data_IF_939799138146
#
_entry.id   IF_939799138146
#
_cell.length_a   1.000
_cell.length_b   1.000
_cell.length_c   1.000
_cell.angle_alpha   90.00
_cell.angle_beta   90.00
_cell.angle_gamma   90.00
#
_symmetry.space_group_name_H-M   'P 1'
#
loop_
_entity.id
_entity.type
_entity.pdbx_description
1 polymer ?
#
# COMPACT_ATOMS: atom_id res chain seq x y z
N UNK A 1 6.93 13.95 25.63
CA UNK A 1 5.72 13.62 26.15
C UNK A 1 5.39 13.14 24.98
N UNK A 2 5.15 11.62 25.86
CA UNK A 2 4.76 10.28 25.03
C UNK A 2 3.08 10.11 25.02
N UNK A 3 2.57 11.02 24.13
CA UNK A 3 1.31 10.33 23.70
C UNK A 3 0.95 9.37 23.83
N UNK A 4 0.59 8.36 24.38
CA UNK A 4 0.04 7.10 24.25
C UNK A 4 -0.62 7.06 22.85
N UNK A 5 -0.39 6.57 21.83
CA UNK A 5 -1.74 6.91 20.79
C UNK A 5 -2.27 5.47 20.94
N UNK A 6 -3.37 5.76 21.58
CA UNK A 6 -4.14 4.52 21.18
C UNK A 6 -4.89 4.13 20.30
N UNK A 7 -4.26 2.93 20.09
CA UNK A 7 -3.84 2.13 18.90
C UNK A 7 -4.91 0.86 19.36
N UNK A 8 -6.10 0.84 17.79
CA UNK A 8 -6.70 -0.14 17.43
C UNK A 8 -6.84 -1.73 17.14
N UNK A 9 -5.45 -1.71 16.03
CA UNK A 9 -4.49 -2.76 15.66
C UNK A 9 -3.18 -2.75 16.41
N UNK A 10 -2.93 -4.24 16.68
CA UNK A 10 -1.64 -4.73 16.84
C UNK A 10 -0.74 -4.91 15.45
N UNK A 11 0.65 -4.87 15.79
CA UNK A 11 2.01 -4.95 14.32
C UNK A 11 1.43 -6.22 13.87
N UNK A 12 1.29 -7.21 14.73
CA UNK A 12 0.41 -8.84 14.07
C UNK A 12 -0.96 -8.77 13.79
N UNK A 13 -1.57 -8.13 14.29
CA UNK A 13 -3.03 -7.85 13.59
C UNK A 13 -3.01 -7.11 11.96
N UNK A 14 -1.76 -5.75 11.86
CA UNK A 14 -1.72 -5.01 10.95
C UNK A 14 -0.93 -5.95 9.81
N UNK A 15 -0.15 -6.41 10.17
CA UNK A 15 0.86 -7.91 9.39
C UNK A 15 -0.57 -8.64 8.74
N UNK A 16 -1.15 -9.12 9.78
CA UNK A 16 -2.20 -10.31 8.90
C UNK A 16 -2.90 -9.67 8.22
N UNK A 17 -3.77 -8.38 8.38
CA UNK A 17 -4.68 -7.71 7.41
C UNK A 17 -3.62 -7.69 5.95
N UNK A 18 -2.79 -7.11 5.91
CA UNK A 18 -1.59 -7.36 5.10
C UNK A 18 -1.75 -8.31 3.75
N UNK A 19 -1.27 -9.28 4.99
CA UNK A 19 -0.74 -10.80 4.08
C UNK A 19 -2.01 -11.20 3.88
N UNK A 20 -3.71 -10.70 3.98
CA UNK A 20 -4.69 -11.67 3.89
C UNK A 20 -4.82 -10.80 2.10
N UNK A 21 -4.71 -9.27 2.08
CA UNK A 21 -5.14 -8.35 1.55
C UNK A 21 -4.18 -8.77 -0.07
N UNK A 22 -2.82 -9.27 0.31
CA UNK A 22 -1.81 -9.23 -0.71
C UNK A 22 -2.14 -10.55 -1.34
N UNK A 23 -2.22 -11.42 -0.72
CA UNK A 23 -3.05 -13.51 -0.93
C UNK A 23 -4.78 -13.03 -1.91
N UNK A 24 -5.43 -11.84 -1.43
CA UNK A 24 -6.52 -11.68 -2.16
C UNK A 24 -6.27 -11.05 -3.64
N UNK A 25 -5.59 -10.53 -3.74
CA UNK A 25 -5.27 -9.70 -4.44
C UNK A 25 -4.20 -9.76 -5.55
N UNK A 26 -3.57 -11.07 -5.14
CA UNK A 26 -2.46 -12.01 -5.98
C UNK A 26 -1.04 -10.79 -5.98
N UNK A 27 -1.02 -9.78 -5.10
CA UNK A 27 0.59 -8.90 -5.27
C UNK A 27 1.23 -10.10 -4.72
N UNK A 28 2.60 -9.68 -5.64
CA UNK A 28 4.12 -10.22 -5.45
C UNK A 28 4.68 -9.12 -3.89
N UNK A 29 5.54 -10.23 -3.95
CA UNK A 29 6.82 -9.94 -2.78
C UNK A 29 6.47 -10.51 -1.52
N UNK A 30 7.05 -10.35 -0.27
CA UNK A 30 7.48 -11.40 0.92
C UNK A 30 7.09 -10.45 1.90
N UNK A 31 6.22 -10.87 2.51
CA UNK A 31 5.78 -9.75 4.10
C UNK A 31 7.26 -10.62 5.09
N UNK A 32 7.65 -10.30 5.85
CA UNK A 32 8.51 -10.89 6.25
C UNK A 32 7.86 -11.16 8.26
N UNK A 33 8.24 -12.55 8.75
CA UNK A 33 7.36 -13.12 9.63
C UNK A 33 7.73 -12.00 10.76
N UNK A 34 8.77 -11.27 10.96
CA UNK A 34 9.48 -10.86 11.86
C UNK A 34 8.26 -9.46 11.85
N UNK A 35 7.76 -9.20 13.10
CA UNK A 35 7.28 -7.80 13.03
C UNK A 35 8.20 -6.43 13.07
N UNK A 36 9.19 -6.10 14.22
CA UNK A 36 10.05 -5.32 14.36
C UNK A 36 10.14 -4.88 12.75
N UNK A 37 11.01 -5.89 11.81
CA UNK A 37 11.55 -5.55 10.80
C UNK A 37 10.39 -5.31 9.81
N UNK A 38 9.21 -6.08 9.58
CA UNK A 38 7.98 -5.62 8.85
C UNK A 38 7.32 -4.77 9.11
N UNK A 39 6.98 -4.10 10.05
CA UNK A 39 5.99 -3.37 10.77
C UNK A 39 6.45 -2.37 11.34
N UNK A 40 5.94 -1.23 10.76
CA UNK A 40 6.05 0.34 11.61
C UNK A 40 4.97 1.09 11.47
N UNK A 41 4.51 1.66 12.67
CA UNK A 41 3.52 1.91 13.44
C UNK A 41 4.03 3.73 13.03
N UNK A 42 2.65 4.76 12.58
CA UNK A 42 2.69 5.95 12.51
C UNK A 42 1.86 6.61 12.79
N UNK A 43 1.67 7.61 13.76
CA UNK A 43 0.58 7.95 14.47
C UNK A 43 -0.87 9.18 13.50
N UNK A 44 0.03 9.40 12.60
CA UNK A 44 -0.27 10.11 11.19
C UNK A 44 0.24 9.67 10.19
N UNK A 45 -0.36 9.38 8.85
CA UNK A 45 0.12 8.99 7.59
C UNK A 45 -0.30 9.62 6.11
N UNK A 46 0.40 9.95 5.19
CA UNK A 46 -0.57 11.02 4.56
C UNK A 46 -1.85 10.24 3.76
N UNK A 47 -2.84 10.78 3.94
CA UNK A 47 -4.49 10.85 2.74
C UNK A 47 -5.33 9.40 4.10
N UNK A 48 -4.39 8.80 4.73
CA UNK A 48 -4.67 7.99 6.21
C UNK A 48 -5.08 8.66 7.48
N UNK A 49 -6.59 8.85 7.46
CA UNK A 49 -7.95 9.33 8.49
C UNK A 49 -7.32 8.54 9.97
N UNK A 50 -6.26 9.21 10.72
CA UNK A 50 -6.28 8.56 11.65
C UNK A 50 -4.17 8.27 11.30
N UNK A 51 -3.91 7.19 12.57
CA UNK A 51 -2.62 6.11 12.79
C UNK A 51 -3.03 5.24 11.11
N UNK A 52 -1.66 5.18 10.93
CA UNK A 52 -1.56 4.27 10.44
C UNK A 52 -0.31 2.80 10.44
N UNK A 53 -0.58 1.79 10.09
CA UNK A 53 0.82 0.70 9.86
C UNK A 53 1.15 0.86 8.84
N UNK A 54 2.61 0.97 8.21
CA UNK A 54 2.99 0.24 7.34
C UNK A 54 3.70 -1.31 7.56
N UNK A 55 3.24 -2.16 6.31
CA UNK A 55 3.66 -3.43 6.20
C UNK A 55 4.43 -3.45 4.98
N UNK A 56 5.68 -3.90 5.04
CA UNK A 56 6.99 -3.55 4.34
C UNK A 56 6.82 -5.39 3.72
N UNK A 57 7.09 -5.52 1.97
CA UNK A 57 7.20 -6.63 1.32
C UNK A 57 8.04 -6.40 0.78
N UNK A 58 9.38 -7.36 0.64
CA UNK A 58 10.02 -7.53 -0.18
C UNK A 58 10.21 -8.07 -1.36
N UNK A 59 10.38 -7.90 -2.46
CA UNK A 59 9.93 -7.80 -3.98
C UNK A 59 10.87 -9.05 -5.00
N UNK A 60 12.29 -9.00 -3.78
CA UNK A 60 13.18 -9.04 -4.57
C UNK A 60 13.92 -10.17 -5.26
N UNK A 61 14.15 -10.64 -6.67
CA UNK A 61 16.02 -11.52 -6.74
C UNK A 61 16.87 -10.50 -6.56
N UNK A 62 18.01 -10.47 -5.59
CA UNK A 62 19.30 -9.76 -5.81
C UNK A 62 19.79 -9.90 -6.51
N UNK A 63 19.64 -8.76 -7.99
CA UNK A 63 20.71 -8.52 -8.63
C UNK A 63 21.28 -6.91 -9.00
N UNK A 64 19.85 -6.01 -8.37
CA UNK A 64 20.29 -4.57 -9.18
C UNK A 64 20.28 -3.58 -7.95
N UNK A 65 20.60 -2.83 -7.76
CA UNK A 65 20.77 -1.55 -6.43
C UNK A 65 19.11 -0.57 -6.70
N UNK A 66 17.94 -1.60 -6.64
CA UNK A 66 16.65 -1.02 -6.66
C UNK A 66 16.32 -1.52 -4.92
N UNK A 67 15.47 -0.50 -4.12
CA UNK A 67 14.59 -0.40 -3.23
C UNK A 67 13.20 -1.65 -3.95
N UNK A 68 13.79 -2.63 -4.20
CA UNK A 68 12.28 -3.86 -4.23
C UNK A 68 11.55 -3.84 -3.46
N UNK A 69 11.01 -2.58 -2.68
CA UNK A 69 9.41 -2.77 -1.98
C UNK A 69 8.48 -2.52 -2.04
N UNK A 70 7.55 -3.13 -1.69
CA UNK A 70 5.99 -2.41 -1.67
C UNK A 70 5.80 -2.02 -0.61
N UNK A 71 5.11 -1.28 -0.13
CA UNK A 71 4.74 -0.88 1.03
C UNK A 71 2.75 -1.32 1.43
N UNK A 72 2.33 -1.85 2.17
CA UNK A 72 0.77 -2.27 2.61
C UNK A 72 0.72 -0.78 3.50
N UNK A 73 -0.52 0.31 3.04
CA UNK A 73 -0.83 0.87 4.19
C UNK A 73 -1.99 0.46 5.06
N UNK A 74 -2.33 0.08 6.37
CA UNK A 74 -3.23 -0.64 7.03
C UNK A 74 -3.84 0.59 7.78
N UNK A 75 -4.91 1.45 7.49
CA UNK A 75 -5.62 2.26 8.73
C UNK A 75 -6.10 1.61 9.66
N UNK A 76 -5.04 2.05 11.29
CA UNK A 76 -5.38 1.00 12.71
C UNK A 76 -6.98 2.04 12.51
N UNK A 77 -7.34 2.53 12.35
CA UNK A 77 -8.74 3.11 12.56
C UNK A 77 -9.52 2.39 11.87
N UNK A 78 -9.89 1.43 10.65
CA UNK A 78 -10.49 0.46 9.91
C UNK A 78 -10.20 -0.42 9.62
N UNK A 79 -9.56 -1.38 10.05
CA UNK A 79 -8.78 -2.22 10.52
C UNK A 79 -8.43 -3.13 8.49
N UNK A 80 -8.41 -2.02 7.67
CA UNK A 80 -7.93 -2.25 6.50
C UNK A 80 -7.16 -1.43 6.03
N UNK A 81 -6.30 -2.20 4.69
CA UNK A 81 -5.56 -1.85 3.95
C UNK A 81 -6.11 -0.89 2.79
N UNK A 82 -5.49 0.69 3.23
CA UNK A 82 -5.90 1.72 2.65
C UNK A 82 -5.64 1.91 1.66
N UNK A 83 -4.27 1.64 0.99
CA UNK A 83 -3.27 1.52 -0.55
C UNK A 83 -2.26 0.92 -0.28
N UNK A 84 -1.54 0.33 -1.30
CA UNK A 84 0.11 0.02 -1.35
C UNK A 84 1.01 1.09 -1.96
N UNK A 85 1.62 1.33 -1.58
CA UNK A 85 2.56 1.78 -2.37
C UNK A 85 3.42 1.34 -2.94
N UNK A 86 3.65 1.61 -4.26
CA UNK A 86 4.87 0.39 -5.02
C UNK A 86 5.83 0.96 -4.86
N UNK A 87 7.27 0.55 -5.36
CA UNK A 87 8.67 0.79 -5.32
C UNK A 87 8.84 1.95 -5.17
N UNK A 88 7.99 2.96 -5.88
CA UNK A 88 8.06 4.56 -6.08
C UNK A 88 7.64 5.05 -5.04
N UNK A 89 7.39 5.11 -4.38
CA UNK A 89 6.18 5.19 -3.33
C UNK A 89 4.77 6.17 -4.05
N UNK A 90 4.74 5.64 -4.80
CA UNK A 90 3.32 5.67 -5.65
C UNK A 90 1.68 5.07 -4.95
N UNK A 91 1.00 5.36 -4.63
CA UNK A 91 -0.30 5.09 -4.44
C UNK A 91 -1.79 4.19 -5.36
N UNK A 92 -1.52 2.88 -4.84
CA UNK A 92 -1.95 2.04 -5.34
C UNK A 92 -3.08 1.36 -4.85
N UNK A 93 -4.24 1.30 -5.44
CA UNK A 93 -6.15 0.90 -4.98
C UNK A 93 -5.92 -0.31 -5.33
N UNK A 94 -5.75 -1.54 -5.12
CA UNK A 94 -6.24 -2.52 -6.10
C UNK A 94 -7.55 -3.18 -5.69
N UNK A 95 -8.28 -2.92 -4.39
CA UNK A 95 -9.48 -3.01 -3.74
C UNK A 95 -10.49 -1.60 -4.46
N UNK A 96 -10.13 -0.82 -4.87
CA UNK A 96 -11.19 0.41 -5.92
C UNK A 96 -10.50 -0.34 -7.67
N UNK A 97 -12.49 -0.96 -7.88
CA UNK A 97 -11.92 -1.07 -9.48
C UNK A 97 -11.41 0.35 -9.92
N UNK A 98 -10.40 0.12 -11.17
CA UNK A 98 -9.39 1.15 -12.08
C UNK A 98 -11.34 1.72 -12.81
N UNK A 99 -11.40 2.32 -12.59
CA UNK A 99 -12.39 2.83 -13.22
C UNK A 99 -11.75 3.77 -14.95
N UNK A 100 -11.11 3.03 -15.20
CA UNK A 100 -10.12 3.35 -16.73
C UNK A 100 -10.45 2.58 -17.41
N UNK A 101 -11.33 1.81 -17.51
CA UNK A 101 -12.39 1.03 -18.70
C UNK A 101 -12.52 2.80 -19.55
N UNK A 102 -11.63 3.38 -20.15
CA UNK A 102 -11.68 4.50 -21.21
C UNK A 102 -11.79 3.37 -22.18
N UNK A 103 -13.09 3.54 -22.90
CA UNK A 103 -13.68 3.21 -23.89
C UNK A 103 -12.38 3.86 -25.37
N UNK A 104 -12.26 2.99 -26.09
CA UNK A 104 -11.66 3.83 -27.16
C UNK A 104 -11.41 4.67 -28.09
N UNK A 105 -12.86 5.08 -27.81
CA UNK A 105 -13.08 6.59 -28.05
C UNK A 105 -12.34 8.06 -27.22
N UNK A 106 -12.96 7.36 -26.01
CA UNK A 106 -11.89 8.27 -24.95
C UNK A 106 -10.64 8.45 -24.46
N UNK A 107 -10.00 7.02 -24.99
CA UNK A 107 -8.60 6.96 -24.85
C UNK A 107 -8.27 8.19 -25.83
N UNK A 108 -8.33 7.56 -27.47
CA UNK A 108 -8.50 8.26 -28.45
C UNK A 108 -8.66 10.48 -28.28
N UNK A 109 -9.59 10.28 -27.89
CA UNK A 109 -9.91 11.97 -27.60
C UNK A 109 -8.93 12.39 -26.71
N UNK A 110 -8.48 11.43 -25.35
CA UNK A 110 -7.67 12.40 -24.77
C UNK A 110 -5.91 12.50 -25.34
N UNK A 111 -5.37 12.02 -26.23
CA UNK A 111 -4.58 11.81 -26.67
C UNK A 111 -4.26 12.26 -28.19
N UNK A 112 -5.38 12.97 -28.69
CA UNK A 112 -5.44 13.24 -30.36
C UNK A 112 -5.60 15.08 -30.08
N UNK A 113 -5.61 15.36 -28.36
CA UNK A 113 -5.43 17.12 -28.56
C UNK A 113 -3.99 17.81 -28.58
N UNK A 114 -3.23 16.82 -28.92
CA UNK A 114 -1.73 17.33 -29.12
C UNK A 114 -1.24 17.71 -30.47
N UNK A 115 -2.48 18.07 -31.72
CA UNK A 115 -2.18 19.00 -32.63
C UNK A 115 -2.69 20.09 -33.76
N UNK A 116 -2.40 21.13 -32.84
CA UNK A 116 -1.76 22.70 -33.31
C UNK A 116 -0.99 23.14 -33.41
#
# INVERSE_FOLDING_TARGET
MDEKVDTKLTATQARKIAQDYQEKYKLYGVIHDDTEQSVKFYPEFYRVEGAAWLVLADITPKSYEGDDEITFVVSDRDGVVDHVLDHNGLPQRYHVPSNRDYTDEEFEAIFNDEEE
#
